data_IF_959204036626
#
_entry.id   IF_959204036626
#
_cell.length_a   1.000
_cell.length_b   1.000
_cell.length_c   1.000
_cell.angle_alpha   90.00
_cell.angle_beta   90.00
_cell.angle_gamma   90.00
#
_symmetry.space_group_name_H-M   'P 1'
#
loop_
_entity.id
_entity.type
_entity.pdbx_description
1 polymer ?
#
# COMPACT_ATOMS: atom_id res chain seq x y z
N UNK A 1 62.93 -32.69 -2.17
CA UNK A 1 62.40 -31.36 -1.84
C UNK A 1 62.18 -30.46 -3.14
N UNK A 2 60.52 -29.76 -3.01
CA UNK A 2 60.06 -29.26 -4.16
C UNK A 2 60.64 -28.00 -4.46
N UNK A 3 60.24 -27.44 -5.61
CA UNK A 3 59.89 -26.31 -6.11
C UNK A 3 59.62 -26.15 -7.80
N UNK A 4 58.13 -25.88 -8.35
CA UNK A 4 57.78 -25.83 -9.57
C UNK A 4 57.89 -24.41 -9.82
N UNK A 5 58.10 -23.89 -10.97
CA UNK A 5 58.33 -22.59 -11.54
C UNK A 5 57.38 -22.51 -12.84
N UNK A 6 55.95 -22.69 -12.47
CA UNK A 6 54.94 -22.00 -13.58
C UNK A 6 54.63 -21.13 -13.29
N UNK A 7 55.56 -19.64 -13.72
CA UNK A 7 54.72 -18.14 -13.50
C UNK A 7 55.30 -17.98 -14.85
N UNK A 8 53.84 -18.20 -15.53
CA UNK A 8 53.60 -17.13 -16.64
C UNK A 8 52.29 -17.01 -16.87
N UNK A 9 51.23 -16.64 -16.70
CA UNK A 9 49.73 -16.34 -17.53
C UNK A 9 49.56 -14.94 -16.75
N UNK A 10 49.83 -13.66 -16.99
CA UNK A 10 48.94 -12.54 -16.49
C UNK A 10 48.25 -12.45 -18.07
N UNK A 11 47.10 -12.88 -18.04
CA UNK A 11 46.30 -12.15 -18.84
C UNK A 11 45.26 -11.20 -17.69
N UNK A 12 45.66 -9.86 -18.68
CA UNK A 12 44.54 -8.64 -18.06
C UNK A 12 42.88 -8.82 -18.87
N UNK A 13 42.45 -9.43 -17.89
CA UNK A 13 40.58 -9.34 -18.91
C UNK A 13 39.79 -8.54 -17.64
N UNK A 14 40.31 -7.94 -16.74
CA UNK A 14 39.27 -7.90 -15.63
C UNK A 14 38.32 -5.64 -16.51
N UNK A 15 38.75 -5.49 -17.30
CA UNK A 15 38.22 -3.76 -17.88
C UNK A 15 36.75 -4.06 -18.17
N UNK A 16 36.39 -4.71 -19.29
CA UNK A 16 35.25 -5.00 -19.78
C UNK A 16 33.87 -4.99 -19.31
N UNK A 17 33.64 -5.31 -18.39
CA UNK A 17 32.32 -6.30 -17.82
C UNK A 17 32.14 -5.11 -16.92
N UNK A 18 32.62 -4.58 -15.70
CA UNK A 18 32.55 -3.72 -15.00
C UNK A 18 32.42 -2.40 -15.81
N UNK A 19 32.65 -2.14 -17.17
CA UNK A 19 32.15 -0.98 -17.83
C UNK A 19 31.00 -0.92 -18.84
N UNK A 20 30.47 -2.31 -18.89
CA UNK A 20 29.00 -2.35 -19.32
C UNK A 20 28.30 -2.41 -18.40
N UNK A 21 28.29 -3.38 -17.53
CA UNK A 21 27.52 -3.07 -16.14
C UNK A 21 26.95 -1.74 -15.62
N UNK A 22 28.44 -0.80 -15.67
CA UNK A 22 27.74 0.81 -15.05
C UNK A 22 26.82 1.33 -16.45
N UNK A 23 27.02 1.04 -17.55
CA UNK A 23 26.66 1.79 -19.02
C UNK A 23 24.94 0.82 -18.55
N UNK A 24 24.73 0.06 -18.44
CA UNK A 24 23.74 -0.40 -18.13
C UNK A 24 22.53 -0.05 -17.30
N UNK A 25 23.31 0.13 -15.74
CA UNK A 25 22.49 0.91 -14.78
C UNK A 25 22.50 2.43 -14.82
N UNK A 26 23.57 2.79 -15.72
CA UNK A 26 23.23 4.33 -16.15
C UNK A 26 22.08 4.70 -16.78
N UNK A 27 21.67 3.84 -17.83
CA UNK A 27 20.85 3.79 -18.16
C UNK A 27 19.59 3.20 -17.93
N UNK A 28 19.22 2.43 -16.92
CA UNK A 28 18.35 2.46 -15.72
C UNK A 28 17.84 3.45 -15.27
N UNK A 29 19.27 4.14 -14.48
CA UNK A 29 18.73 5.75 -13.68
C UNK A 29 18.34 6.22 -14.67
N UNK A 30 18.53 6.49 -16.12
CA UNK A 30 18.42 7.63 -17.23
C UNK A 30 16.33 7.11 -17.45
N UNK A 31 16.33 5.76 -17.66
CA UNK A 31 14.48 5.79 -17.84
C UNK A 31 14.09 6.04 -16.47
N UNK A 32 14.68 5.57 -15.24
CA UNK A 32 13.63 5.79 -14.26
C UNK A 32 13.65 7.42 -13.69
N UNK A 33 14.62 8.00 -13.97
CA UNK A 33 14.57 9.82 -14.35
C UNK A 33 13.05 10.21 -14.46
N UNK A 34 13.49 10.00 -16.08
CA UNK A 34 12.53 9.84 -17.41
C UNK A 34 10.97 9.87 -16.80
N UNK A 35 10.73 8.51 -15.78
CA UNK A 35 9.36 7.99 -15.22
C UNK A 35 8.86 8.51 -14.59
N UNK A 36 9.82 9.23 -13.30
CA UNK A 36 9.23 10.05 -12.04
C UNK A 36 9.15 11.26 -13.01
N UNK A 37 9.91 12.09 -13.56
CA UNK A 37 9.41 13.43 -13.88
C UNK A 37 7.98 13.76 -14.89
N UNK A 38 7.44 12.58 -15.73
CA UNK A 38 6.36 11.91 -16.25
C UNK A 38 5.69 12.04 -14.98
N UNK A 39 5.40 11.44 -13.86
CA UNK A 39 4.06 11.29 -13.30
C UNK A 39 4.36 12.07 -12.08
N UNK A 40 5.58 13.17 -11.45
CA UNK A 40 5.70 14.36 -11.61
C UNK A 40 4.77 15.48 -11.27
N UNK A 41 5.16 15.32 -13.22
CA UNK A 41 4.20 16.65 -13.62
C UNK A 41 2.47 16.08 -13.38
N UNK A 42 2.30 15.13 -14.15
CA UNK A 42 0.97 13.80 -14.04
C UNK A 42 0.40 14.63 -12.94
N UNK A 43 0.69 14.34 -11.42
CA UNK A 43 0.45 14.94 -10.30
C UNK A 43 0.44 16.29 -10.07
N UNK A 44 1.27 17.11 -10.97
CA UNK A 44 1.40 18.91 -10.89
C UNK A 44 -0.28 18.82 -11.07
N UNK A 45 -0.34 18.32 -12.36
CA UNK A 45 -1.39 18.46 -13.76
C UNK A 45 -2.96 18.09 -12.40
N UNK A 46 -3.33 16.95 -11.81
CA UNK A 46 -4.11 16.37 -11.36
C UNK A 46 -4.31 17.47 -10.37
N UNK A 47 -3.53 17.44 -9.15
CA UNK A 47 -3.46 18.66 -8.32
C UNK A 47 -4.08 20.24 -8.72
N UNK A 48 -3.82 20.44 -9.51
CA UNK A 48 -4.12 22.02 -10.39
C UNK A 48 -5.11 21.60 -10.96
N UNK A 49 -5.95 20.26 -11.52
CA UNK A 49 -7.67 20.07 -11.56
C UNK A 49 -8.54 20.13 -10.66
N UNK A 50 -8.00 19.90 -9.83
CA UNK A 50 -9.10 19.64 -8.29
C UNK A 50 -9.00 21.12 -7.73
N UNK A 51 -7.73 21.59 -8.16
CA UNK A 51 -8.16 23.27 -7.35
C UNK A 51 -8.97 23.68 -8.18
N UNK A 52 -9.19 23.45 -9.22
CA UNK A 52 -10.23 24.24 -10.27
C UNK A 52 -11.53 23.85 -10.07
N UNK A 53 -11.44 22.77 -9.48
CA UNK A 53 -12.86 21.89 -9.84
C UNK A 53 -13.17 22.57 -8.11
N UNK A 54 -12.73 22.58 -7.67
CA UNK A 54 -12.82 23.31 -5.93
C UNK A 54 -13.61 24.59 -6.00
N UNK A 55 -12.67 25.47 -7.06
CA UNK A 55 -13.15 26.88 -7.32
C UNK A 55 -14.21 27.07 -7.79
N UNK A 56 -14.54 26.00 -8.79
CA UNK A 56 -15.58 26.41 -9.52
C UNK A 56 -17.11 26.26 -8.80
N UNK A 57 -17.08 24.71 -7.74
CA UNK A 57 -18.14 24.37 -6.31
C UNK A 57 -18.29 25.68 -5.84
N UNK A 58 -17.12 26.58 -5.22
CA UNK A 58 -17.80 27.57 -4.71
C UNK A 58 -18.17 28.66 -4.98
N UNK A 59 -18.07 28.99 -6.69
CA UNK A 59 -18.65 29.76 -7.33
C UNK A 59 -20.65 29.89 -7.40
N UNK A 60 -20.85 28.72 -7.41
CA UNK A 60 -22.32 27.82 -7.41
C UNK A 60 -23.00 28.11 -6.44
N UNK A 61 -22.62 28.17 -4.73
CA UNK A 61 -23.32 28.03 -3.94
C UNK A 61 -23.47 29.21 -3.44
N UNK A 62 -23.24 30.43 -3.65
CA UNK A 62 -23.48 32.02 -3.28
C UNK A 62 -24.63 32.21 -3.07
N UNK A 63 -26.01 31.61 -3.04
CA UNK A 63 -27.07 32.08 -2.90
C UNK A 63 -28.00 31.85 -2.25
N UNK A 64 -27.91 31.67 -1.12
CA UNK A 64 -29.33 32.01 -0.05
C UNK A 64 -28.81 32.36 1.42
N UNK A 65 -28.84 33.21 2.00
CA UNK A 65 -28.42 33.87 2.85
C UNK A 65 -29.48 34.00 4.47
N UNK A 66 -28.35 33.50 5.57
CA UNK A 66 -28.62 34.43 6.44
C UNK A 66 -29.85 33.41 7.99
N UNK A 67 -29.50 32.88 8.76
CA UNK A 67 -30.11 33.37 10.40
C UNK A 67 -29.14 32.84 11.18
N UNK A 68 -28.59 33.55 11.86
CA UNK A 68 -28.08 33.27 13.63
C UNK A 68 -27.59 32.84 14.38
N UNK A 69 -26.49 32.53 15.19
CA UNK A 69 -25.58 31.65 15.87
C UNK A 69 -26.67 31.14 17.51
N UNK A 70 -26.13 30.83 18.26
CA UNK A 70 -24.92 29.61 18.07
C UNK A 70 -25.28 28.30 18.89
N UNK A 71 -24.81 26.96 19.03
CA UNK A 71 -24.00 26.09 19.49
C UNK A 71 -24.83 25.00 19.80
N UNK A 72 -24.47 24.08 19.27
CA UNK A 72 -24.30 22.14 18.86
C UNK A 72 -23.80 21.83 18.19
N UNK A 73 -22.83 20.62 18.19
CA UNK A 73 -22.40 19.52 17.37
C UNK A 73 -23.13 19.37 15.93
N UNK A 74 -22.56 19.41 14.96
CA UNK A 74 -22.87 18.19 14.46
C UNK A 74 -22.77 18.42 12.61
N UNK A 75 -21.68 17.60 12.05
CA UNK A 75 -21.81 17.53 10.49
C UNK A 75 -21.46 19.03 9.80
N UNK A 76 -20.18 18.71 9.72
CA UNK A 76 -19.82 18.99 7.90
C UNK A 76 -20.06 17.82 6.92
N UNK A 77 -21.02 17.69 6.33
CA UNK A 77 -21.22 16.67 5.19
C UNK A 77 -20.52 17.29 4.00
N UNK A 78 -19.00 17.05 4.14
CA UNK A 78 -18.58 17.71 2.94
C UNK A 78 -18.77 15.44 2.18
N UNK A 79 -18.53 15.94 1.05
CA UNK A 79 -18.97 14.71 0.22
C UNK A 79 -18.05 13.44 0.28
N UNK A 80 -18.37 12.76 0.54
CA UNK A 80 -17.73 11.78 1.57
C UNK A 80 -16.78 10.82 0.73
N UNK A 81 -15.41 11.01 0.30
CA UNK A 81 -14.27 10.68 -0.48
C UNK A 81 -14.29 9.32 0.03
N UNK A 82 -14.07 8.34 -0.67
CA UNK A 82 -13.83 7.18 0.33
C UNK A 82 -12.23 7.29 1.26
N UNK A 83 -12.84 6.67 2.06
CA UNK A 83 -12.00 6.99 3.48
C UNK A 83 -11.19 5.75 3.24
N UNK A 84 -9.52 6.04 3.23
CA UNK A 84 -8.68 4.91 3.72
C UNK A 84 -8.45 4.50 5.07
N UNK A 85 -8.09 3.18 5.33
CA UNK A 85 -7.91 3.01 7.11
C UNK A 85 -6.63 2.16 7.16
N UNK A 86 -5.68 2.04 7.71
CA UNK A 86 -4.80 1.35 8.08
C UNK A 86 -4.80 0.05 9.24
N UNK A 87 -5.16 -1.50 8.85
CA UNK A 87 -5.58 -2.08 10.51
C UNK A 87 -4.33 -2.74 10.09
N UNK A 88 -4.14 -3.25 11.89
CA UNK A 88 -3.11 -4.26 12.20
C UNK A 88 -3.75 -6.01 11.86
N UNK A 89 -2.54 -6.79 12.19
CA UNK A 89 -3.12 -8.13 12.45
C UNK A 89 -4.68 -8.07 12.85
N UNK A 90 -5.77 -9.07 12.68
CA UNK A 90 -6.66 -9.37 13.86
C UNK A 90 -6.60 -10.47 14.93
N UNK A 91 -7.56 -10.19 15.83
CA UNK A 91 -7.60 -11.16 17.01
C UNK A 91 -7.96 -12.32 16.02
N UNK A 92 -7.82 -13.87 16.69
CA UNK A 92 -8.58 -14.98 16.35
C UNK A 92 -9.70 -15.00 15.86
N UNK A 93 -10.54 -13.76 16.44
CA UNK A 93 -11.99 -13.69 16.39
C UNK A 93 -12.11 -12.66 15.28
N UNK A 94 -11.15 -12.36 14.62
CA UNK A 94 -11.71 -11.61 13.08
C UNK A 94 -12.01 -9.88 13.37
N UNK A 95 -11.07 -9.42 14.68
CA UNK A 95 -11.42 -8.34 15.58
C UNK A 95 -10.18 -7.27 15.38
N UNK A 96 -10.28 -5.81 14.62
CA UNK A 96 -8.90 -5.19 14.25
C UNK A 96 -8.88 -4.17 15.45
N UNK A 97 -8.42 -4.44 16.38
CA UNK A 97 -8.25 -3.45 17.69
C UNK A 97 -7.90 -1.94 17.64
N UNK A 98 -7.10 -1.80 16.54
CA UNK A 98 -6.74 -0.53 16.18
C UNK A 98 -7.05 -0.63 14.79
N UNK A 99 -7.02 1.33 14.12
CA UNK A 99 -7.04 1.72 12.89
C UNK A 99 -6.11 3.00 13.07
N UNK A 100 -5.57 3.15 11.93
CA UNK A 100 -4.56 4.26 11.80
C UNK A 100 -4.65 4.76 10.22
N UNK A 101 -5.14 6.27 9.87
CA UNK A 101 -4.53 6.87 9.07
C UNK A 101 -3.70 7.19 7.72
N UNK A 102 -2.25 6.55 8.46
CA UNK A 102 -1.34 6.18 8.32
C UNK A 102 -1.02 5.00 8.08
N UNK A 103 0.00 4.15 7.39
CA UNK A 103 0.82 3.14 7.23
C UNK A 103 1.67 2.96 8.53
N UNK A 104 1.39 2.06 8.76
CA UNK A 104 2.77 1.92 10.50
C UNK A 104 3.20 0.78 9.95
N UNK A 105 4.88 0.71 9.49
CA UNK A 105 5.23 0.00 9.01
C UNK A 105 6.11 -1.04 10.56
N UNK A 106 5.65 -2.34 10.13
CA UNK A 106 5.96 -3.83 10.93
C UNK A 106 4.44 -4.19 11.59
N UNK A 107 3.75 -2.87 11.54
CA UNK A 107 1.89 -3.07 12.37
C UNK A 107 1.28 -3.38 11.23
N UNK A 108 0.92 -2.43 10.66
CA UNK A 108 0.27 -2.65 9.07
C UNK A 108 -0.22 -3.78 7.90
N UNK A 109 -0.80 -4.26 8.36
CA UNK A 109 -1.10 -5.98 7.17
C UNK A 109 -2.32 -5.25 6.15
N UNK A 110 -3.42 -4.62 6.49
CA UNK A 110 -4.49 -4.30 5.84
C UNK A 110 -4.67 -2.96 5.57
N UNK A 111 -5.36 -2.93 4.60
CA UNK A 111 -5.57 -1.26 4.07
C UNK A 111 -7.57 -1.50 3.85
N UNK A 112 -8.32 -0.68 4.46
CA UNK A 112 -9.36 -0.66 4.35
C UNK A 112 -10.19 0.55 3.69
N UNK A 113 -10.55 0.22 2.78
CA UNK A 113 -11.73 1.49 1.78
C UNK A 113 -13.02 1.42 2.63
N UNK A 114 -13.41 2.65 2.94
CA UNK A 114 -14.91 2.88 3.45
C UNK A 114 -15.46 3.87 2.86
N UNK A 115 -16.42 4.52 2.62
CA UNK A 115 -17.58 5.40 1.69
C UNK A 115 -18.43 5.65 3.12
N UNK A 116 -19.02 4.50 4.31
CA UNK A 116 -19.61 5.12 5.35
C UNK A 116 -19.62 5.23 6.77
N UNK A 117 -18.01 4.97 6.68
CA UNK A 117 -17.83 4.41 8.33
C UNK A 117 -18.16 3.46 9.53
N UNK A 118 -19.23 2.45 8.51
CA UNK A 118 -20.02 1.39 8.82
C UNK A 118 -19.34 -0.02 8.53
N UNK A 119 -19.30 0.34 6.97
CA UNK A 119 -18.87 -0.96 5.85
C UNK A 119 -17.66 -0.34 5.19
N UNK A 120 -16.75 -1.40 5.26
CA UNK A 120 -15.59 -1.24 4.52
C UNK A 120 -15.03 -2.53 3.49
N UNK A 121 -14.39 -2.41 2.27
CA UNK A 121 -13.83 -3.69 1.54
C UNK A 121 -12.30 -3.39 2.40
N UNK A 122 -11.93 -4.56 2.82
CA UNK A 122 -10.12 -4.45 2.92
C UNK A 122 -9.76 -5.48 2.15
N UNK A 123 -8.17 -5.32 1.92
CA UNK A 123 -7.43 -6.27 1.36
C UNK A 123 -6.00 -6.20 2.37
N UNK A 124 -5.04 -7.36 1.82
CA UNK A 124 -3.82 -7.06 2.36
C UNK A 124 -3.00 -6.24 1.83
N UNK A 125 -1.59 -5.21 2.21
CA UNK A 125 -1.13 -4.51 1.82
C UNK A 125 0.25 -4.53 0.86
N UNK A 126 0.26 -4.76 -0.54
CA UNK A 126 1.15 -5.04 -1.22
C UNK A 126 2.48 -4.43 -0.96
N UNK A 127 3.07 -4.01 0.28
CA UNK A 127 4.14 -3.42 0.89
C UNK A 127 5.52 -4.43 1.07
N UNK A 128 6.66 -4.63 0.75
CA UNK A 128 7.56 -5.82 1.39
C UNK A 128 7.23 -5.62 2.78
N UNK A 129 7.46 -4.58 3.71
CA UNK A 129 7.26 -4.58 5.30
C UNK A 129 5.95 -5.39 5.74
N UNK A 130 4.71 -5.58 5.36
CA UNK A 130 3.54 -5.72 5.55
C UNK A 130 3.52 -6.83 5.33
N UNK A 131 4.05 -7.21 3.49
CA UNK A 131 4.25 -8.63 3.30
C UNK A 131 4.76 -9.52 4.76
N UNK A 132 6.18 -8.86 4.77
CA UNK A 132 7.13 -9.36 5.77
C UNK A 132 6.63 -10.06 7.34
N UNK A 133 5.52 -8.51 7.61
CA UNK A 133 5.00 -8.97 9.09
C UNK A 133 4.05 -10.57 8.76
N UNK A 134 2.69 -10.09 7.81
CA UNK A 134 2.23 -11.52 7.39
C UNK A 134 2.68 -12.77 7.35
N UNK A 135 3.45 -12.96 6.71
CA UNK A 135 4.75 -14.49 6.08
C UNK A 135 5.31 -14.60 8.09
N UNK A 136 5.75 -13.82 8.78
CA UNK A 136 5.95 -14.46 9.93
C UNK A 136 5.08 -15.71 10.24
N UNK A 137 4.27 -15.44 10.86
CA UNK A 137 3.03 -15.79 11.05
C UNK A 137 1.38 -16.16 9.93
N UNK A 138 1.31 -16.71 9.25
CA UNK A 138 -0.11 -16.81 8.71
C UNK A 138 -1.16 -17.18 9.13
N UNK A 139 -1.05 -18.08 10.04
CA UNK A 139 -1.79 -18.51 11.12
C UNK A 139 -2.74 -17.77 11.77
N UNK A 140 -1.63 -16.71 12.42
CA UNK A 140 -1.73 -15.51 13.33
C UNK A 140 -2.36 -14.32 12.52
N UNK A 141 -1.98 -13.67 11.22
CA UNK A 141 -1.95 -12.94 11.05
C UNK A 141 -2.73 -12.76 10.02
N UNK A 142 -3.22 -13.92 8.76
CA UNK A 142 -4.06 -14.01 7.65
C UNK A 142 -5.20 -14.34 7.92
N UNK A 143 -5.10 -15.94 8.20
CA UNK A 143 -6.18 -17.04 8.74
C UNK A 143 -7.49 -16.08 9.68
N UNK A 144 -7.19 -15.53 10.65
CA UNK A 144 -8.70 -14.76 10.75
C UNK A 144 -9.22 -13.88 9.69
N UNK A 145 -8.49 -13.23 9.09
CA UNK A 145 -9.43 -12.28 8.27
C UNK A 145 -9.48 -12.89 6.58
N UNK A 146 -8.18 -13.34 6.39
CA UNK A 146 -8.30 -14.29 5.04
C UNK A 146 -8.37 -15.13 4.49
N UNK A 147 -9.18 -16.23 3.73
CA UNK A 147 -9.05 -17.40 3.06
C UNK A 147 -7.30 -17.50 2.13
N UNK A 148 -6.78 -18.29 2.31
CA UNK A 148 -5.55 -18.54 1.20
C UNK A 148 -5.74 -20.06 0.21
N UNK A 149 -6.31 -18.95 -0.85
CA UNK A 149 -6.53 -19.86 -2.33
C UNK A 149 -5.36 -20.90 -2.92
N UNK A 150 -4.66 -20.36 -2.73
CA UNK A 150 -3.13 -20.93 -3.37
C UNK A 150 -1.71 -20.61 -2.61
N UNK A 151 -0.98 -21.48 -2.49
CA UNK A 151 0.51 -20.68 -1.58
C UNK A 151 1.72 -21.44 -2.72
N UNK A 152 2.69 -20.65 -3.10
CA UNK A 152 3.88 -21.51 -3.62
C UNK A 152 4.47 -22.33 -2.83
N UNK A 153 5.39 -23.18 -3.42
CA UNK A 153 6.84 -23.80 -2.67
C UNK A 153 7.69 -22.74 -1.76
N UNK A 154 7.78 -22.91 -1.18
CA UNK A 154 8.36 -22.11 -0.07
C UNK A 154 8.35 -20.62 0.69
N UNK A 155 8.93 -20.10 0.93
CA UNK A 155 8.48 -18.60 2.02
C UNK A 155 8.09 -17.74 0.48
N UNK A 156 6.92 -17.24 0.78
CA UNK A 156 6.46 -16.34 0.34
C UNK A 156 7.08 -14.91 0.11
N UNK A 157 7.21 -14.15 -0.76
CA UNK A 157 7.10 -12.73 -1.05
C UNK A 157 6.34 -11.72 -1.62
N UNK A 158 5.35 -12.45 -1.87
CA UNK A 158 4.24 -11.56 -2.52
C UNK A 158 2.88 -11.71 -2.34
N UNK A 159 2.01 -11.26 -2.01
CA UNK A 159 0.46 -11.38 -1.39
C UNK A 159 -0.44 -10.94 -2.23
N UNK A 160 -1.02 -11.39 -3.00
CA UNK A 160 -2.35 -11.01 -4.04
C UNK A 160 -3.40 -11.26 -3.39
N UNK A 161 -4.26 -10.18 -3.48
CA UNK A 161 -5.37 -9.78 -2.98
C UNK A 161 -6.43 -10.62 -4.28
N UNK A 162 -6.93 -11.56 -4.18
CA UNK A 162 -7.82 -11.97 -5.53
C UNK A 162 -9.28 -11.93 -5.32
N UNK A 163 -9.95 -11.45 -4.34
CA UNK A 163 -11.07 -10.98 -3.75
C UNK A 163 -10.91 -9.85 -2.40
N UNK A 164 -11.32 -8.97 -2.49
CA UNK A 164 -11.26 -7.77 -1.36
C UNK A 164 -12.32 -8.43 0.01
N UNK A 165 -12.20 -8.58 1.26
CA UNK A 165 -12.97 -9.36 2.23
C UNK A 165 -14.02 -7.59 2.77
N UNK A 166 -14.83 -7.99 3.78
CA UNK A 166 -15.49 -7.11 4.48
C UNK A 166 -15.83 -6.69 5.54
N UNK A 167 -15.59 -5.67 6.41
CA UNK A 167 -15.19 -5.58 7.52
C UNK A 167 -16.57 -4.68 7.86
N UNK A 168 -16.91 -4.59 9.19
CA UNK A 168 -18.15 -3.67 9.79
C UNK A 168 -17.29 -3.04 10.97
N UNK A 169 -17.77 -1.66 11.32
CA UNK A 169 -17.45 -1.13 12.27
C UNK A 169 -18.68 -1.75 13.10
N UNK A 170 -18.41 -1.81 14.52
CA UNK A 170 -19.32 -1.87 15.45
C UNK A 170 -19.70 -0.84 16.41
N UNK A 171 -18.92 0.20 16.15
CA UNK A 171 -18.95 1.57 16.78
C UNK A 171 -17.63 2.11 17.90
N UNK A 172 -16.79 0.46 17.71
CA UNK A 172 -15.46 0.87 18.48
C UNK A 172 -13.79 -0.04 17.83
N UNK A 173 -14.95 -1.25 17.21
CA UNK A 173 -13.53 -2.21 16.48
C UNK A 173 -14.12 -2.62 14.95
N UNK A 174 -13.62 -2.36 13.74
CA UNK A 174 -13.64 -3.08 12.97
C UNK A 174 -13.29 -4.57 13.26
N UNK A 175 -14.96 -5.63 12.85
CA UNK A 175 -14.48 -6.77 12.64
C UNK A 175 -15.22 -7.41 11.25
N UNK A 176 -14.31 -8.29 10.83
CA UNK A 176 -14.49 -8.96 9.13
C UNK A 176 -15.52 -9.80 9.21
N UNK A 177 -16.73 -9.57 8.45
CA UNK A 177 -17.57 -9.87 7.96
C UNK A 177 -17.62 -11.23 6.90
N UNK A 178 -17.15 -10.87 6.07
CA UNK A 178 -16.03 -11.40 4.88
C UNK A 178 -14.79 -11.34 4.79
N UNK A 179 -14.82 -12.90 4.79
CA UNK A 179 -13.05 -12.67 4.39
C UNK A 179 -12.48 -12.53 2.89
N UNK A 180 -10.98 -11.97 3.06
CA UNK A 180 -10.40 -11.42 1.84
C UNK A 180 -10.12 -13.04 1.34
N UNK A 181 -10.41 -13.65 -0.06
CA UNK A 181 -9.53 -14.55 -0.62
C UNK A 181 -8.15 -13.87 -1.18
N UNK A 182 -6.86 -14.81 -0.76
CA UNK A 182 -5.36 -14.43 -1.07
C UNK A 182 -4.58 -15.40 -1.60
N UNK A 183 -3.62 -14.83 -2.44
CA UNK A 183 -2.73 -15.99 -3.07
C UNK A 183 -1.37 -15.61 -2.63
N UNK A 184 -0.94 -16.77 -1.93
CA UNK A 184 0.49 -16.37 -1.89
C UNK A 184 1.97 -16.65 -2.78
N UNK A 185 2.40 -15.86 -3.55
CA UNK A 185 3.42 -16.43 -4.67
C UNK A 185 4.60 -15.73 -4.05
N UNK A 186 6.12 -16.16 -5.13
CA UNK A 186 7.16 -16.09 -4.84
C UNK A 186 7.80 -15.05 -5.82
#
# INVERSE_FOLDING_TARGET
>A
MIKNPFQKFTKKETSSDETESTNDLMEEIRILSKRIGALETEVRLLKEQMRKDDERQEAESGLSADNTSPKGAEHDEAADSPTTIYLPAPTSDGTFSEYSEEIQIGKSIYMLETETKERGMFSVIESKDAIATAIISTTQFLKPACKIASSTNGIPNHIVTLEKGIAVFDGEKWKVEQKAIIKLDK
#
